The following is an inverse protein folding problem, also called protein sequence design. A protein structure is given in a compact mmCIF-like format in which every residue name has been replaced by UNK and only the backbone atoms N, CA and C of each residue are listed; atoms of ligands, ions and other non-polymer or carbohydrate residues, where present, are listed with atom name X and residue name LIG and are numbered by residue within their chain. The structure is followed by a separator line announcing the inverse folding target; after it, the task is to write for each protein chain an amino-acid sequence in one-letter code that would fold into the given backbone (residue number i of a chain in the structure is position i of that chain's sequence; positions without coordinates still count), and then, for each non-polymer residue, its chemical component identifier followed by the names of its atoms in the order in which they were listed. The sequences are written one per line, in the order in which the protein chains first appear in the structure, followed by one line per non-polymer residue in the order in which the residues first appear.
data_IF_785835672993
#
_entry.id   IF_785835672993
#
_cell.length_a   1.000
_cell.length_b   1.000
_cell.length_c   1.000
_cell.angle_alpha   90.00
_cell.angle_beta   90.00
_cell.angle_gamma   90.00
#
_symmetry.space_group_name_H-M   'P 1'
#
loop_
_entity.id
_entity.type
_entity.pdbx_description
1 polymer ?
#
# COMPACT_ATOMS: atom_id res chain seq x y z
N UNK A 1 -5.44 8.23 40.80
CA UNK A 1 -6.37 9.48 39.94
C UNK A 1 -7.78 9.12 40.72
N UNK A 2 -8.42 8.02 40.49
CA UNK A 2 -9.86 8.13 41.50
C UNK A 2 -9.89 8.42 42.88
N UNK A 3 -8.55 7.89 43.09
CA UNK A 3 -9.10 7.55 44.92
C UNK A 3 -8.55 8.71 45.49
N UNK A 4 -7.42 10.02 44.43
CA UNK A 4 -7.31 11.37 44.79
C UNK A 4 -7.78 12.17 44.43
N UNK A 5 -9.26 12.25 43.49
CA UNK A 5 -10.10 12.51 43.99
C UNK A 5 -10.92 12.16 44.83
N UNK A 6 -11.04 10.95 45.11
CA UNK A 6 -12.19 10.93 46.47
C UNK A 6 -11.76 10.67 47.54
N UNK A 7 -10.48 11.31 47.62
CA UNK A 7 -9.76 11.96 49.17
C UNK A 7 -9.95 13.63 48.84
N UNK A 8 -10.36 14.37 48.11
CA UNK A 8 -10.24 15.07 47.71
C UNK A 8 -12.09 15.82 48.19
N UNK A 9 -12.72 15.10 47.59
CA UNK A 9 -14.00 14.73 47.64
C UNK A 9 -14.55 14.51 49.22
N UNK A 10 -14.04 13.72 49.91
CA UNK A 10 -13.50 13.67 51.21
C UNK A 10 -13.15 14.82 51.93
N UNK A 11 -12.62 15.97 51.58
CA UNK A 11 -12.51 17.28 52.10
C UNK A 11 -10.70 17.61 52.55
N UNK A 12 -9.96 16.77 52.51
CA UNK A 12 -8.46 16.66 52.29
C UNK A 12 -7.87 18.35 51.54
N UNK A 13 -7.08 18.73 52.43
CA UNK A 13 -6.60 19.52 51.90
C UNK A 13 -5.61 19.58 50.25
N UNK A 14 -5.84 20.44 49.29
CA UNK A 14 -4.93 19.90 48.37
C UNK A 14 -3.14 19.86 48.06
N UNK A 15 -2.68 20.40 49.40
CA UNK A 15 -1.58 20.48 49.60
C UNK A 15 -1.15 19.11 50.32
N UNK A 16 -1.98 18.39 51.44
CA UNK A 16 -1.75 17.17 52.03
C UNK A 16 -1.92 15.88 50.92
N UNK A 17 -2.91 15.97 49.91
CA UNK A 17 -2.99 15.29 48.64
C UNK A 17 -1.80 15.38 47.55
N UNK A 18 -1.15 16.57 47.38
CA UNK A 18 0.36 16.77 46.84
C UNK A 18 1.19 15.75 46.95
N UNK A 19 0.74 16.05 48.99
CA UNK A 19 2.19 15.39 49.55
C UNK A 19 2.27 14.09 49.76
N UNK A 20 0.92 13.65 50.04
CA UNK A 20 0.52 11.90 50.44
C UNK A 20 1.03 11.34 48.39
N UNK A 21 0.30 11.58 47.47
CA UNK A 21 0.38 11.40 46.06
C UNK A 21 1.52 11.50 45.15
N UNK A 22 2.53 13.08 45.87
CA UNK A 22 3.06 12.56 45.03
C UNK A 22 2.49 13.90 43.44
N UNK A 23 1.92 14.34 43.58
CA UNK A 23 1.43 14.55 42.35
C UNK A 23 1.01 16.58 42.49
N UNK A 24 1.77 17.07 41.27
CA UNK A 24 1.35 18.54 41.54
C UNK A 24 -0.18 19.17 41.81
N UNK A 25 -0.10 20.34 42.41
CA UNK A 25 -1.39 20.94 42.39
C UNK A 25 -2.11 21.12 40.98
N UNK A 26 -1.33 21.68 40.18
CA UNK A 26 -2.03 21.85 39.10
C UNK A 26 -2.84 20.71 37.75
N UNK A 27 -1.84 19.74 38.43
CA UNK A 27 -2.54 18.59 38.10
C UNK A 27 -4.01 17.89 38.42
N UNK A 28 -3.75 18.30 39.66
CA UNK A 28 -5.26 17.97 40.50
C UNK A 28 -5.85 18.57 40.12
N UNK A 29 -5.84 20.32 40.01
CA UNK A 29 -6.92 21.12 39.61
C UNK A 29 -7.12 20.79 38.34
N UNK A 30 -6.61 20.11 37.13
CA UNK A 30 -7.08 19.77 35.93
C UNK A 30 -7.77 18.45 35.76
N UNK A 31 -7.20 17.58 36.50
CA UNK A 31 -8.34 16.24 37.03
C UNK A 31 -9.57 17.07 37.76
N UNK A 32 -9.68 17.65 38.04
CA UNK A 32 -10.93 18.10 38.87
C UNK A 32 -12.09 18.78 37.86
N UNK A 33 -11.37 19.19 36.85
CA UNK A 33 -12.60 20.16 36.25
C UNK A 33 -12.61 19.24 35.10
N UNK A 34 -11.82 18.53 34.66
CA UNK A 34 -13.01 16.67 33.64
C UNK A 34 -12.84 15.86 34.26
N UNK A 35 -13.11 15.42 35.27
CA UNK A 35 -13.44 14.54 35.82
C UNK A 35 -14.37 14.40 37.89
N UNK A 36 -14.43 15.57 37.78
CA UNK A 36 -15.18 16.10 39.12
C UNK A 36 -16.25 16.31 39.05
N UNK A 37 -16.86 14.83 40.08
CA UNK A 37 -18.58 14.83 40.40
C UNK A 37 -18.73 13.35 39.68
N UNK A 38 -17.75 12.74 38.67
CA UNK A 38 -18.21 11.46 38.53
C UNK A 38 -17.79 10.36 39.46
N UNK A 39 -18.10 9.45 39.61
CA UNK A 39 -18.13 8.60 40.55
C UNK A 39 -16.78 7.75 40.44
N UNK A 40 -16.39 6.75 41.10
CA UNK A 40 -15.06 6.01 40.75
C UNK A 40 -15.35 4.85 39.56
N UNK A 41 -16.48 4.73 39.55
CA UNK A 41 -17.22 3.51 39.06
C UNK A 41 -17.15 3.88 37.18
N UNK A 42 -17.93 5.66 37.15
CA UNK A 42 -17.76 5.60 35.61
C UNK A 42 -16.46 6.37 35.68
N UNK A 43 -15.50 6.67 36.01
CA UNK A 43 -13.68 6.94 35.54
C UNK A 43 -13.15 5.42 34.98
N UNK A 44 -13.82 4.50 36.08
CA UNK A 44 -12.80 3.48 35.25
C UNK A 44 -13.37 2.63 33.71
N UNK A 45 -14.94 3.00 33.59
CA UNK A 45 -15.51 2.84 32.49
C UNK A 45 -15.27 3.81 31.37
N UNK A 46 -14.81 5.14 31.49
CA UNK A 46 -13.97 6.05 30.68
C UNK A 46 -12.96 5.85 30.38
N UNK A 47 -12.07 5.28 31.18
CA UNK A 47 -10.84 4.62 30.74
C UNK A 47 -10.98 3.45 30.11
N UNK A 48 -11.51 2.50 30.06
CA UNK A 48 -12.19 1.13 29.48
C UNK A 48 -12.40 1.82 28.16
N UNK A 49 -13.06 2.69 27.98
CA UNK A 49 -13.97 3.01 26.74
C UNK A 49 -12.57 3.90 26.09
N UNK A 50 -11.98 4.84 26.33
CA UNK A 50 -10.81 5.29 25.83
C UNK A 50 -9.48 4.50 25.34
N UNK A 51 -9.67 3.36 26.47
CA UNK A 51 -8.36 2.15 25.64
C UNK A 51 -9.36 1.49 24.45
N UNK A 52 -10.56 1.14 24.64
CA UNK A 52 -11.16 0.31 23.30
C UNK A 52 -11.11 1.44 22.26
N UNK A 53 -11.58 2.66 22.40
CA UNK A 53 -11.69 3.87 21.55
C UNK A 53 -10.37 4.10 20.30
N UNK A 54 -9.21 4.28 21.24
CA UNK A 54 -7.49 3.78 21.05
C UNK A 54 -7.40 2.44 20.52
N UNK A 55 -7.75 1.56 20.94
CA UNK A 55 -7.68 -0.07 20.23
C UNK A 55 -8.06 -0.24 18.58
N UNK A 56 -9.78 0.37 18.72
CA UNK A 56 -10.39 0.83 17.37
C UNK A 56 -9.94 1.84 16.67
N UNK A 57 -9.52 2.88 17.04
CA UNK A 57 -9.25 4.22 15.81
C UNK A 57 -7.18 3.39 15.57
N UNK A 58 -6.83 1.98 16.04
CA UNK A 58 -5.57 1.77 15.80
C UNK A 58 -6.04 0.62 14.50
N UNK A 59 -7.33 -0.15 14.51
CA UNK A 59 -7.57 -1.50 14.24
C UNK A 59 -8.41 -0.32 12.53
N UNK A 60 -10.19 0.75 12.76
CA UNK A 60 -10.44 1.04 11.89
C UNK A 60 -9.54 1.44 10.33
N UNK A 61 -8.25 2.14 10.83
CA UNK A 61 -7.48 2.04 9.26
C UNK A 61 -7.69 1.03 8.41
N UNK A 62 -7.15 -0.22 8.99
CA UNK A 62 -6.99 -1.54 8.92
C UNK A 62 -8.41 -1.94 8.51
N UNK A 63 -8.95 -1.61 9.09
CA UNK A 63 -10.69 -3.14 8.29
C UNK A 63 -11.44 -1.77 7.74
N UNK A 64 -11.33 -0.69 7.97
CA UNK A 64 -11.83 0.10 6.63
C UNK A 64 -11.10 -0.13 5.05
N UNK A 65 -9.61 -0.21 4.98
CA UNK A 65 -9.05 -0.77 3.45
C UNK A 65 -9.97 -1.56 3.33
N UNK A 66 -9.83 -2.95 4.21
CA UNK A 66 -10.46 -4.39 3.91
C UNK A 66 -11.44 -4.63 3.37
N UNK A 67 -12.49 -3.53 3.37
CA UNK A 67 -13.72 -3.09 3.16
C UNK A 67 -14.08 -2.32 2.06
N UNK A 68 -13.06 -1.59 1.67
CA UNK A 68 -12.94 -0.52 0.17
C UNK A 68 -12.41 -1.58 -0.66
N UNK A 69 -11.48 -2.34 -0.78
CA UNK A 69 -10.74 -2.71 -1.94
C UNK A 69 -11.87 -3.78 -2.55
N UNK A 70 -12.61 -3.21 -3.62
CA UNK A 70 -13.37 -3.68 -4.59
C UNK A 70 -12.57 -5.10 -5.17
N UNK A 71 -13.53 -6.32 -5.01
CA UNK A 71 -13.33 -7.83 -5.20
C UNK A 71 -12.92 -8.85 -4.04
N UNK A 72 -12.90 -8.36 -2.82
CA UNK A 72 -12.63 -9.95 -1.98
C UNK A 72 -13.87 -11.04 -1.43
N UNK A 73 -14.64 -10.28 -2.22
CA UNK A 73 -15.63 -11.22 -2.48
C UNK A 73 -15.96 -12.37 -3.42
N UNK A 74 -15.06 -12.45 -4.47
CA UNK A 74 -14.87 -13.09 -5.76
C UNK A 74 -13.69 -14.32 -4.92
N UNK A 75 -14.53 -15.70 -5.08
CA UNK A 75 -13.91 -16.89 -4.43
C UNK A 75 -12.28 -17.07 -4.59
N UNK A 76 -11.40 -15.92 -5.55
CA UNK A 76 -10.33 -16.48 -6.09
C UNK A 76 -9.28 -15.30 -5.45
N UNK A 77 -8.40 -15.49 -5.29
CA UNK A 77 -7.43 -14.98 -5.15
C UNK A 77 -6.65 -14.28 -5.98
N UNK A 78 -6.74 -12.52 -5.80
CA UNK A 78 -5.87 -12.21 -6.77
C UNK A 78 -4.55 -12.52 -7.19
N UNK A 79 -4.38 -11.92 -8.62
CA UNK A 79 -2.84 -12.14 -8.76
C UNK A 79 -2.20 -10.92 -8.66
N UNK A 80 -0.45 -11.09 -8.82
CA UNK A 80 0.00 -10.05 -8.06
C UNK A 80 0.34 -8.70 -9.49
N UNK A 81 -0.61 -9.24 -10.77
CA UNK A 81 -0.60 -8.36 -11.29
C UNK A 81 -1.78 -7.23 -11.28
N UNK A 82 -2.86 -8.20 -10.89
CA UNK A 82 -4.16 -7.53 -9.96
C UNK A 82 -4.10 -6.55 -8.91
N UNK A 83 -3.14 -7.28 -8.34
CA UNK A 83 -2.70 -6.10 -6.89
C UNK A 83 -1.98 -4.84 -7.25
N UNK A 84 -1.04 -5.14 -8.26
CA UNK A 84 -0.11 -3.95 -8.47
C UNK A 84 -1.13 -3.05 -9.19
N UNK A 85 -2.08 -3.06 -9.88
CA UNK A 85 -2.71 -2.24 -10.48
C UNK A 85 -3.93 -1.51 -9.20
N UNK A 86 -4.38 -2.38 -8.67
CA UNK A 86 -5.06 -1.56 -7.28
C UNK A 86 -4.28 -0.85 -6.68
N UNK A 87 -3.02 -0.87 -6.48
CA UNK A 87 -2.30 0.30 -5.60
C UNK A 87 -1.25 1.17 -6.59
N UNK A 88 -1.25 0.97 -8.10
CA UNK A 88 -1.11 2.36 -8.70
C UNK A 88 -2.72 2.93 -8.98
N UNK A 89 -3.37 2.60 -8.61
CA UNK A 89 -4.90 3.32 -8.96
C UNK A 89 -4.68 4.50 -7.57
N UNK A 90 -4.42 3.47 -6.44
CA UNK A 90 -4.24 4.22 -5.30
C UNK A 90 -3.39 5.18 -5.10
N UNK A 91 -2.93 5.23 -5.72
CA UNK A 91 -1.22 6.25 -5.69
C UNK A 91 -1.82 7.54 -6.53
N UNK A 92 -2.96 7.24 -7.09
CA UNK A 92 -3.11 8.47 -7.82
C UNK A 92 -4.37 9.33 -6.98
N UNK A 93 -5.11 8.88 -6.31
CA UNK A 93 -6.41 9.56 -5.42
C UNK A 93 -5.63 9.44 -3.76
N UNK A 94 -4.54 8.68 -3.64
CA UNK A 94 -4.11 8.85 -1.86
C UNK A 94 -3.07 8.44 -2.35
N UNK A 95 -2.21 9.24 -1.98
CA UNK A 95 -0.70 8.56 -2.15
C UNK A 95 0.37 8.37 -0.63
N UNK A 96 -0.68 8.94 -0.09
CA UNK A 96 0.20 8.66 1.67
C UNK A 96 -0.49 7.14 2.54
N UNK A 97 -1.28 6.45 1.38
CA UNK A 97 -1.78 5.04 2.31
C UNK A 97 -0.99 3.78 1.43
N UNK A 98 -0.11 4.04 0.32
CA UNK A 98 0.46 3.27 -0.17
C UNK A 98 1.22 2.18 0.58
N UNK A 99 2.10 2.87 1.27
CA UNK A 99 2.81 1.44 2.38
C UNK A 99 1.79 0.58 3.21
N UNK A 100 0.74 1.34 3.41
CA UNK A 100 -0.39 0.54 4.37
C UNK A 100 -0.95 -0.31 2.78
N UNK A 101 -1.45 -0.08 1.94
CA UNK A 101 -1.95 -0.70 0.88
C UNK A 101 -0.76 -2.21 0.32
N UNK A 102 0.47 -2.24 0.23
CA UNK A 102 1.53 -2.62 0.12
C UNK A 102 1.14 -3.85 1.46
N UNK A 103 1.45 -3.57 2.31
CA UNK A 103 1.66 -4.47 3.59
C UNK A 103 0.16 -5.44 3.67
N UNK A 104 -1.14 -4.72 3.05
CA UNK A 104 -2.61 -5.57 3.12
C UNK A 104 -2.13 -6.41 2.04
N UNK A 105 -2.55 -6.33 0.86
CA UNK A 105 -2.12 -6.51 -0.26
C UNK A 105 -1.11 -7.98 0.10
N UNK A 106 -0.23 -7.88 0.30
CA UNK A 106 0.53 -8.82 0.79
C UNK A 106 1.76 -8.26 -0.30
N UNK A 107 2.16 -7.44 -0.67
CA UNK A 107 3.01 -6.82 -1.91
C UNK A 107 4.43 -6.28 -1.18
N UNK A 108 5.26 -6.45 -1.80
CA UNK A 108 6.55 -5.63 -1.93
C UNK A 108 6.79 -4.56 -2.62
N UNK A 109 7.26 -3.50 -1.54
CA UNK A 109 6.81 -2.22 -2.16
C UNK A 109 8.12 -2.06 -3.47
N UNK A 110 9.58 -2.81 -3.46
CA UNK A 110 10.32 -2.87 -4.80
C UNK A 110 9.68 -3.75 -5.98
N UNK A 111 8.58 -4.22 -5.67
CA UNK A 111 7.85 -5.20 -6.71
C UNK A 111 6.96 -4.11 -7.45
N UNK A 112 6.61 -2.41 -7.11
CA UNK A 112 6.30 -1.50 -7.60
C UNK A 112 6.81 -0.84 -8.42
N UNK A 113 8.26 -0.80 -8.38
CA UNK A 113 9.49 -0.24 -9.10
C UNK A 113 9.78 -1.31 -10.20
N UNK A 114 9.47 -2.35 -9.80
CA UNK A 114 10.10 -3.47 -11.12
C UNK A 114 9.53 -3.31 -12.20
N UNK A 115 10.10 -2.23 -13.43
CA UNK A 115 10.08 -2.67 -14.69
C UNK A 115 10.55 -3.50 -15.23
N UNK A 116 10.10 -4.75 -16.55
CA UNK A 116 11.08 -5.60 -17.88
C UNK A 116 11.35 -4.26 -18.15
N UNK A 117 12.41 -3.96 -17.92
CA UNK A 117 13.45 -3.62 -19.50
C UNK A 117 13.63 -4.39 -20.68
N UNK A 118 13.03 -4.13 -21.83
CA UNK A 118 13.22 -5.03 -22.86
C UNK A 118 14.22 -4.33 -24.06
N UNK A 119 15.13 -4.11 -24.27
CA UNK A 119 15.98 -3.67 -25.49
C UNK A 119 15.57 -4.07 -27.17
N UNK A 120 14.86 -3.57 -27.78
CA UNK A 120 13.93 -4.31 -28.79
C UNK A 120 14.47 -3.58 -29.48
N UNK A 121 15.22 -1.78 -29.40
CA UNK A 121 15.00 -1.18 -30.24
C UNK A 121 16.04 -1.90 -32.25
N UNK A 122 17.19 -2.11 -31.53
CA UNK A 122 18.35 -2.78 -32.43
C UNK A 122 17.65 -3.76 -33.37
N UNK A 123 16.56 -4.86 -32.58
CA UNK A 123 15.88 -6.08 -33.57
C UNK A 123 14.78 -5.54 -34.19
N UNK A 124 14.42 -4.07 -33.85
CA UNK A 124 13.40 -3.34 -34.94
C UNK A 124 13.84 -2.57 -35.73
N UNK A 125 15.15 -1.85 -35.81
CA UNK A 125 15.52 -1.34 -37.14
C UNK A 125 15.86 -2.46 -38.46
N UNK A 126 16.69 -3.87 -37.72
CA UNK A 126 16.84 -4.24 -38.67
C UNK A 126 16.13 -5.48 -39.03
N UNK A 127 15.14 -5.67 -38.31
CA UNK A 127 13.53 -5.85 -39.18
C UNK A 127 12.97 -4.99 -40.05
N UNK A 128 12.96 -3.44 -39.43
CA UNK A 128 12.44 -2.56 -40.57
C UNK A 128 12.90 -2.37 -42.16
N UNK A 129 14.28 -2.55 -41.86
CA UNK A 129 15.31 -2.48 -43.34
C UNK A 129 15.23 -4.05 -43.72
N UNK A 130 14.82 -5.16 -43.50
CA UNK A 130 14.79 -6.44 -44.02
C UNK A 130 13.17 -6.05 -44.73
N UNK A 131 12.29 -5.59 -44.63
CA UNK A 131 10.76 -5.26 -44.89
C UNK A 131 11.11 -4.71 -46.18
N UNK A 132 11.97 -3.63 -45.69
CA UNK A 132 11.86 -2.83 -46.95
C UNK A 132 12.43 -3.02 -48.11
N UNK A 133 13.36 -3.79 -47.80
CA UNK A 133 14.09 -4.34 -48.82
C UNK A 133 13.44 -5.70 -49.21
N UNK A 134 12.49 -6.87 -48.49
CA UNK A 134 11.51 -7.85 -48.92
C UNK A 134 10.32 -7.44 -48.24
N UNK A 135 9.39 -6.97 -49.15
CA UNK A 135 8.16 -6.55 -48.85
C UNK A 135 7.40 -8.04 -48.75
N UNK A 136 7.42 -9.38 -49.21
CA UNK A 136 6.81 -10.48 -49.51
C UNK A 136 7.57 -11.64 -48.39
N UNK A 137 8.34 -11.13 -48.02
CA UNK A 137 8.92 -12.15 -46.80
C UNK A 137 8.58 -12.12 -45.47
N UNK A 138 8.22 -13.50 -44.85
CA UNK A 138 7.45 -13.99 -43.83
C UNK A 138 8.56 -13.93 -42.77
N UNK A 139 8.18 -14.06 -41.97
CA UNK A 139 8.88 -14.12 -40.42
C UNK A 139 9.72 -14.69 -40.44
N UNK A 140 10.16 -16.46 -40.90
CA UNK A 140 11.09 -17.47 -41.02
C UNK A 140 12.21 -16.70 -41.59
N UNK A 141 11.98 -16.28 -43.08
CA UNK A 141 13.17 -15.51 -43.87
C UNK A 141 13.92 -14.56 -43.47
N UNK A 142 13.61 -13.31 -42.62
CA UNK A 142 13.91 -12.31 -42.07
C UNK A 142 14.26 -12.90 -40.57
N UNK A 143 13.93 -14.47 -40.03
CA UNK A 143 14.98 -14.64 -38.84
C UNK A 143 16.06 -15.10 -39.48
N UNK A 144 16.18 -15.96 -40.34
CA UNK A 144 17.08 -16.54 -41.03
C UNK A 144 18.27 -15.52 -41.96
N UNK A 145 17.83 -14.26 -42.42
CA UNK A 145 18.80 -13.15 -42.83
C UNK A 145 19.21 -12.96 -41.74
N UNK A 146 18.60 -12.50 -41.05
CA UNK A 146 19.77 -12.08 -39.42
C UNK A 146 20.38 -12.60 -38.84
N UNK A 147 20.00 -14.22 -38.79
CA UNK A 147 20.92 -15.27 -38.38
C UNK A 147 22.31 -15.10 -39.22
N UNK A 148 22.24 -15.08 -40.44
CA UNK A 148 23.28 -15.15 -41.36
C UNK A 148 23.91 -13.80 -41.42
N UNK A 149 23.51 -12.69 -41.22
CA UNK A 149 24.42 -11.34 -40.77
C UNK A 149 25.38 -11.73 -39.86
N UNK A 150 25.80 -12.62 -39.19
CA UNK A 150 26.58 -12.91 -37.78
C UNK A 150 25.65 -12.81 -36.67
N UNK A 151 24.21 -12.01 -36.87
CA UNK A 151 23.75 -11.55 -35.17
C UNK A 151 22.71 -12.58 -34.60
N UNK A 152 23.69 -13.21 -33.64
CA UNK A 152 22.95 -13.74 -32.73
C UNK A 152 21.54 -13.86 -31.37
N UNK A 153 20.58 -14.01 -32.47
CA UNK A 153 19.05 -13.97 -31.89
C UNK A 153 18.08 -14.27 -31.97
N UNK A 154 17.49 -14.66 -30.55
CA UNK A 154 16.28 -15.74 -30.43
C UNK A 154 15.81 -15.38 -30.77
N UNK A 155 14.92 -16.78 -31.66
CA UNK A 155 13.71 -16.76 -32.00
C UNK A 155 12.44 -16.06 -31.83
N UNK A 156 12.39 -15.94 -30.41
CA UNK A 156 11.08 -15.83 -29.31
C UNK A 156 11.35 -14.46 -29.30
N UNK A 157 12.58 -13.52 -29.23
CA UNK A 157 12.92 -12.01 -28.96
C UNK A 157 12.56 -11.78 -30.14
N UNK A 158 13.23 -12.17 -31.27
CA UNK A 158 12.60 -11.21 -33.29
C UNK A 158 10.87 -12.06 -33.23
N UNK A 159 10.45 -12.82 -32.40
CA UNK A 159 9.06 -13.18 -33.13
C UNK A 159 7.83 -11.96 -32.24
N UNK A 160 8.52 -11.72 -30.55
CA UNK A 160 7.50 -10.97 -29.88
C UNK A 160 7.91 -9.50 -30.58
N UNK A 161 8.92 -9.21 -31.01
CA UNK A 161 8.94 -7.75 -31.96
C UNK A 161 8.10 -7.49 -33.33
N UNK A 162 8.57 -8.81 -33.97
CA UNK A 162 8.00 -9.03 -35.23
C UNK A 162 6.22 -9.10 -35.03
N UNK A 163 5.84 -9.75 -33.63
CA UNK A 163 4.53 -9.64 -33.59
C UNK A 163 3.96 -8.27 -33.17
N UNK A 164 4.71 -7.57 -32.55
CA UNK A 164 4.44 -6.20 -31.92
C UNK A 164 4.64 -4.66 -32.54
N UNK A 165 5.68 -4.80 -33.38
CA UNK A 165 5.98 -3.94 -34.58
C UNK A 165 6.57 -4.19 -35.97
N UNK A 166 6.05 -5.42 -36.22
CA UNK A 166 6.27 -5.62 -37.33
C UNK A 166 5.50 -5.13 -38.70
N UNK A 167 5.91 -4.50 -39.69
CA UNK A 167 5.04 -4.48 -40.72
C UNK A 167 4.07 -4.58 -40.94
N UNK A 168 2.28 -3.88 -41.26
CA UNK A 168 1.57 -4.71 -41.94
C UNK A 168 1.38 -5.19 -42.87
N UNK A 169 2.61 -5.75 -44.06
CA UNK A 169 2.57 -6.40 -45.07
C UNK A 169 2.31 -8.32 -44.52
N UNK A 170 0.79 -8.19 -45.09
CA UNK A 170 0.48 -9.64 -45.61
C UNK A 170 0.13 -10.76 -44.47
N UNK A 171 -1.01 -11.44 -45.31
CA UNK A 171 -1.63 -12.24 -44.22
C UNK A 171 -0.74 -13.62 -44.06
#
# INVERSE_FOLDING_TARGET
MAGILKDFDNGKSAEEITRDHGVSKASLYKWRQRYGGMEATELKRIKELEEENARLKKCMPTLRWSLTLPNTSSKKALKPCDKRMIIVDMRKERPKDISKACRLLKLSRSSLCYTSIKDDVTVMVQLENLAKQNPVEGFWKCYYRIRNTGTVINHKRLHRVYKKDGPALAP
#
